data_IF_848741396003
#
_entry.id   IF_848741396003
#
_cell.length_a   1.000
_cell.length_b   1.000
_cell.length_c   1.000
_cell.angle_alpha   90.00
_cell.angle_beta   90.00
_cell.angle_gamma   90.00
#
_symmetry.space_group_name_H-M   'P 1'
#
loop_
_entity.id
_entity.type
_entity.pdbx_description
1 polymer ?
#
# COMPACT_ATOMS: atom_id res chain seq x y z
N UNK A 1 18.83 -24.97 0.29
CA UNK A 1 17.56 -24.11 1.14
C UNK A 1 17.61 -23.35 0.48
N UNK A 2 16.57 -22.73 -0.57
CA UNK A 2 16.01 -22.23 -1.26
C UNK A 2 15.32 -20.97 -0.25
N UNK A 3 16.11 -19.99 0.29
CA UNK A 3 15.15 -18.64 0.43
C UNK A 3 14.45 -18.25 -0.56
N UNK A 4 13.29 -18.46 -0.70
CA UNK A 4 12.03 -17.85 -1.23
C UNK A 4 12.16 -16.60 -0.65
N UNK A 5 12.69 -15.42 -1.39
CA UNK A 5 12.67 -14.07 -0.95
C UNK A 5 11.07 -13.95 -0.29
N UNK A 6 10.80 -13.37 0.65
CA UNK A 6 9.38 -12.90 1.23
C UNK A 6 9.06 -12.28 -0.23
N UNK A 7 8.03 -12.53 -0.64
CA UNK A 7 7.53 -11.21 -1.36
C UNK A 7 6.84 -10.52 -0.52
N UNK A 8 7.18 -9.22 -0.86
CA UNK A 8 6.99 -8.11 0.45
C UNK A 8 5.58 -7.97 -0.37
N UNK A 9 4.36 -7.48 1.18
CA UNK A 9 3.08 -7.78 0.76
C UNK A 9 3.11 -5.85 -0.02
N UNK A 10 1.47 -6.19 -0.94
CA UNK A 10 1.78 -4.75 -1.50
C UNK A 10 1.31 -3.55 -0.59
N UNK A 11 1.78 -2.80 -0.75
CA UNK A 11 1.51 -1.16 0.30
C UNK A 11 0.65 -0.38 -0.90
N UNK A 12 -0.06 -0.03 -0.03
CA UNK A 12 -1.26 1.03 -1.24
C UNK A 12 -0.03 2.16 -1.58
N UNK A 13 -0.64 3.12 -2.40
CA UNK A 13 0.14 4.21 -2.88
C UNK A 13 -0.64 5.29 -1.67
N UNK A 14 0.12 5.71 -0.86
CA UNK A 14 0.37 7.00 -0.31
C UNK A 14 -0.20 8.18 -1.05
N UNK A 15 -1.26 8.94 -0.88
CA UNK A 15 -1.49 10.16 -1.44
C UNK A 15 -0.47 11.52 -1.04
N UNK A 16 0.02 11.67 0.14
CA UNK A 16 1.31 12.74 0.05
C UNK A 16 2.52 11.79 -0.35
N UNK A 17 2.79 10.65 -0.71
CA UNK A 17 3.71 10.62 -1.26
C UNK A 17 4.24 10.85 -2.30
N UNK A 18 5.75 11.14 -2.59
CA UNK A 18 6.47 11.17 -3.97
C UNK A 18 5.86 10.40 -5.00
N UNK A 19 5.85 9.38 -4.49
CA UNK A 19 5.82 8.52 -5.67
C UNK A 19 4.61 7.99 -6.40
N UNK A 20 3.51 8.21 -5.25
CA UNK A 20 1.72 8.70 -5.88
C UNK A 20 1.53 9.71 -6.66
N UNK A 21 2.43 11.32 -6.12
CA UNK A 21 2.50 11.97 -7.33
C UNK A 21 3.41 11.81 -8.66
N UNK A 22 4.29 10.92 -8.78
CA UNK A 22 5.16 11.11 -10.13
C UNK A 22 4.13 9.85 -10.76
N UNK A 23 3.61 9.09 -10.31
CA UNK A 23 2.74 8.07 -10.79
C UNK A 23 1.05 8.92 -11.58
N UNK A 24 0.55 9.42 -10.54
CA UNK A 24 -0.14 10.78 -10.96
C UNK A 24 0.24 11.35 -12.18
N UNK A 25 0.54 12.25 -11.75
CA UNK A 25 1.49 12.81 -12.90
C UNK A 25 1.71 12.29 -14.15
N UNK A 26 2.13 11.40 -14.52
CA UNK A 26 2.15 10.58 -15.49
C UNK A 26 0.84 9.83 -16.10
N UNK A 27 0.23 9.29 -15.18
CA UNK A 27 -1.10 9.18 -15.65
C UNK A 27 -2.19 10.04 -16.10
N UNK A 28 -2.05 11.20 -15.80
CA UNK A 28 -3.01 12.41 -16.35
C UNK A 28 -3.24 12.39 -17.33
N UNK A 29 -1.86 12.91 -18.81
CA UNK A 29 -2.02 12.76 -19.92
C UNK A 29 -2.57 11.76 -20.48
N UNK A 30 -2.34 10.47 -20.09
CA UNK A 30 -2.87 9.06 -20.82
C UNK A 30 -4.45 8.83 -20.41
N UNK A 31 -5.25 9.79 -19.59
CA UNK A 31 -6.54 9.58 -19.05
C UNK A 31 -7.17 11.00 -19.91
N UNK A 32 -6.63 12.26 -20.16
CA UNK A 32 -6.44 13.12 -20.77
C UNK A 32 -6.39 12.83 -22.89
N UNK A 33 -5.85 12.12 -23.14
CA UNK A 33 -5.81 11.29 -24.16
C UNK A 33 -6.97 10.42 -24.42
N UNK A 34 -7.25 9.21 -23.86
CA UNK A 34 -8.13 8.09 -23.96
C UNK A 34 -9.46 8.25 -23.46
N UNK A 35 -9.49 8.89 -22.67
CA UNK A 35 -10.78 9.05 -21.79
C UNK A 35 -11.74 10.67 -21.97
N UNK A 36 -10.64 11.41 -21.63
CA UNK A 36 -10.75 13.28 -21.56
C UNK A 36 -11.87 13.53 -20.23
N UNK A 37 -11.85 14.69 -19.99
CA UNK A 37 -12.80 15.35 -18.66
C UNK A 37 -14.34 15.04 -19.00
N UNK A 38 -14.88 14.53 -18.04
CA UNK A 38 -16.10 13.91 -17.99
C UNK A 38 -17.19 14.89 -17.20
N UNK A 39 -18.37 15.29 -17.38
CA UNK A 39 -19.22 15.94 -16.40
C UNK A 39 -19.27 15.19 -14.75
N UNK A 40 -18.30 16.56 -14.06
CA UNK A 40 -18.09 16.52 -12.55
C UNK A 40 -17.11 15.70 -12.23
N UNK A 41 -15.92 15.00 -12.95
CA UNK A 41 -14.58 14.94 -13.00
C UNK A 41 -13.56 14.89 -13.92
N UNK A 42 -12.52 15.69 -13.53
CA UNK A 42 -11.38 16.16 -14.11
C UNK A 42 -10.42 14.66 -14.68
N UNK A 43 -10.00 14.48 -15.63
CA UNK A 43 -8.75 13.96 -15.42
C UNK A 43 -7.78 13.19 -14.74
N UNK A 44 -7.16 14.13 -13.63
CA UNK A 44 -6.85 14.14 -12.47
C UNK A 44 -7.60 13.63 -11.13
N UNK A 45 -8.89 13.64 -11.14
CA UNK A 45 -9.80 12.56 -10.50
C UNK A 45 -9.33 11.44 -11.11
N UNK A 46 -9.83 11.10 -12.45
CA UNK A 46 -9.79 9.60 -13.01
C UNK A 46 -8.54 9.06 -12.95
N UNK A 47 -7.54 10.08 -13.21
CA UNK A 47 -5.91 9.46 -13.07
C UNK A 47 -6.04 9.15 -11.26
N UNK A 48 -6.15 9.53 -10.40
CA UNK A 48 -6.14 9.22 -9.07
C UNK A 48 -7.35 8.25 -8.73
N UNK A 49 -8.48 7.88 -9.38
CA UNK A 49 -9.12 6.67 -9.04
C UNK A 49 -8.94 5.63 -9.56
N UNK A 50 -8.44 5.68 -10.90
CA UNK A 50 -7.27 4.38 -11.52
C UNK A 50 -6.09 4.04 -10.50
N UNK A 51 -5.62 4.96 -9.72
CA UNK A 51 -4.87 4.78 -8.76
C UNK A 51 -5.09 3.49 -7.65
N UNK A 52 -6.24 4.10 -7.32
CA UNK A 52 -6.69 3.42 -5.90
C UNK A 52 -7.82 2.33 -6.13
N UNK A 53 -8.09 2.66 -7.33
CA UNK A 53 -8.88 1.15 -7.79
C UNK A 53 -7.53 -0.22 -7.64
N UNK A 54 -6.84 0.43 -8.80
CA UNK A 54 -5.26 -0.77 -8.42
C UNK A 54 -5.02 -1.09 -7.38
N UNK A 55 -4.69 -0.05 -6.53
CA UNK A 55 -4.38 -0.43 -4.71
C UNK A 55 -5.32 -1.44 -4.12
N UNK A 56 -6.70 -0.98 -4.07
CA UNK A 56 -8.11 -1.74 -3.80
C UNK A 56 -7.78 -3.38 -3.93
N UNK A 57 -7.60 -3.52 -5.27
CA UNK A 57 -7.65 -4.67 -5.52
C UNK A 57 -6.36 -5.20 -5.17
N UNK A 58 -5.11 -4.71 -5.05
CA UNK A 58 -3.73 -4.96 -5.11
C UNK A 58 -3.99 -5.83 -3.48
N UNK A 59 -4.63 -4.65 -2.02
CA UNK A 59 -4.08 -5.14 -0.84
C UNK A 59 -4.99 -6.29 -0.68
N UNK A 60 -5.59 -6.97 -1.15
CA UNK A 60 -6.03 -7.86 -1.39
C UNK A 60 -5.45 -9.73 -1.35
N UNK A 61 -3.87 -8.95 -2.20
CA UNK A 61 -3.00 -9.63 -2.74
C UNK A 61 -2.02 -10.63 -1.63
N UNK A 62 -2.56 -11.82 -0.85
CA UNK A 62 -2.13 -12.07 -0.01
C UNK A 62 -2.57 -13.53 0.67
N UNK A 63 -2.01 -14.35 0.98
CA UNK A 63 -1.98 -15.78 1.48
C UNK A 63 -2.44 -15.89 3.14
N UNK A 64 -3.79 -16.43 3.56
CA UNK A 64 -3.82 -16.23 4.55
C UNK A 64 -2.89 -16.87 5.35
N UNK A 65 -2.52 -18.07 5.22
CA UNK A 65 -1.39 -18.85 5.58
C UNK A 65 -0.10 -18.05 6.14
N UNK A 66 0.24 -17.41 5.20
CA UNK A 66 1.38 -16.64 5.14
C UNK A 66 1.34 -15.07 5.85
N UNK A 67 -0.10 -14.24 5.49
CA UNK A 67 -0.53 -13.03 6.90
C UNK A 67 -0.70 -13.95 8.27
N UNK A 68 -0.91 -15.12 8.64
CA UNK A 68 -1.12 -15.79 9.63
C UNK A 68 -0.32 -16.09 10.68
N UNK A 69 1.40 -16.21 10.01
CA UNK A 69 2.71 -16.59 10.59
C UNK A 69 3.24 -15.39 11.06
N UNK A 70 3.15 -14.37 10.18
CA UNK A 70 3.43 -12.95 9.65
C UNK A 70 2.93 -12.29 11.57
N UNK A 71 1.04 -12.27 11.81
CA UNK A 71 0.75 -12.59 12.72
C UNK A 71 1.02 -12.92 14.23
N UNK A 72 1.84 -14.54 13.73
CA UNK A 72 2.45 -15.13 14.69
C UNK A 72 3.45 -14.46 15.04
N UNK A 73 4.28 -14.44 14.63
CA UNK A 73 5.17 -13.11 14.54
C UNK A 73 5.63 -12.36 15.23
N UNK A 74 4.50 -11.59 14.51
CA UNK A 74 4.19 -10.20 15.36
C UNK A 74 4.14 -10.18 17.27
N UNK A 75 3.28 -11.19 17.11
CA UNK A 75 3.09 -11.29 18.56
C UNK A 75 3.99 -11.79 19.55
N UNK A 76 5.16 -12.82 18.71
CA UNK A 76 5.48 -13.28 19.69
C UNK A 76 7.22 -12.05 19.98
N UNK A 77 7.16 -11.43 18.78
CA UNK A 77 7.90 -10.22 18.61
C UNK A 77 7.57 -8.86 19.65
N UNK A 78 6.65 -8.89 19.90
CA UNK A 78 5.87 -7.77 20.58
C UNK A 78 5.85 -8.70 22.41
N UNK A 79 5.53 -9.76 22.63
CA UNK A 79 5.70 -9.95 23.90
C UNK A 79 7.47 -10.08 24.68
N UNK A 80 8.40 -10.50 23.24
CA UNK A 80 9.61 -10.14 24.07
C UNK A 80 10.28 -8.83 23.96
N UNK A 81 9.94 -7.96 23.16
CA UNK A 81 10.02 -6.85 23.87
C UNK A 81 9.58 -6.09 24.59
N UNK A 82 8.20 -6.40 25.43
CA UNK A 82 8.02 -6.13 26.14
C UNK A 82 8.30 -6.65 27.78
N UNK A 83 8.57 -8.27 27.55
CA UNK A 83 9.17 -8.78 28.13
C UNK A 83 10.68 -8.21 28.71
N UNK A 84 11.45 -7.90 28.03
CA UNK A 84 12.70 -7.24 27.82
C UNK A 84 12.41 -5.66 28.69
N UNK A 85 11.38 -4.59 28.14
CA UNK A 85 11.24 -3.95 29.10
C UNK A 85 10.61 -4.00 30.22
N UNK A 86 10.15 -5.07 30.80
CA UNK A 86 9.77 -4.96 31.99
C UNK A 86 10.73 -5.76 32.84
N UNK A 87 11.69 -6.25 32.14
CA UNK A 87 12.59 -6.57 33.35
C UNK A 87 13.86 -5.62 33.64
N UNK A 88 13.35 -4.53 32.83
CA UNK A 88 14.87 -2.91 33.24
C UNK A 88 14.42 -2.83 34.51
N UNK A 89 15.44 -2.69 35.15
CA UNK A 89 15.84 -2.07 36.38
C UNK A 89 14.85 -0.39 36.77
N UNK A 90 14.25 -0.29 37.34
CA UNK A 90 13.07 1.28 36.78
C UNK A 90 14.34 2.53 37.14
N UNK A 91 15.66 2.28 37.75
CA UNK A 91 16.80 3.45 37.64
C UNK A 91 16.86 3.21 36.21
N UNK A 92 17.64 2.31 35.55
CA UNK A 92 17.20 2.16 33.94
C UNK A 92 16.39 2.81 32.94
N UNK A 93 15.03 2.25 33.68
CA UNK A 93 13.96 3.28 32.54
C UNK A 93 13.91 4.60 32.79
N UNK A 94 14.12 5.30 34.14
CA UNK A 94 14.22 6.41 34.71
C UNK A 94 15.16 7.50 33.66
N UNK A 95 16.43 6.75 33.71
CA UNK A 95 17.58 6.77 32.79
C UNK A 95 17.28 7.38 31.24
N UNK A 96 16.36 5.95 31.03
CA UNK A 96 15.79 6.07 29.68
C UNK A 96 15.05 7.27 29.12
N UNK A 97 14.27 7.32 30.34
CA UNK A 97 13.39 8.22 29.68
C UNK A 97 13.81 9.94 29.81
N UNK A 98 15.29 10.35 30.58
CA UNK A 98 15.53 11.49 30.16
C UNK A 98 16.26 11.33 29.13
N UNK A 99 17.19 10.39 29.22
CA UNK A 99 18.41 10.62 27.88
C UNK A 99 16.94 10.59 26.14
N UNK A 100 15.98 10.20 26.53
CA UNK A 100 15.18 10.54 25.35
C UNK A 100 14.93 12.02 24.87
N UNK A 101 14.71 12.71 26.12
CA UNK A 101 14.50 14.49 26.10
C UNK A 101 16.33 14.75 25.56
N UNK A 102 17.20 14.27 25.81
CA UNK A 102 18.43 14.78 25.25
C UNK A 102 18.63 14.56 24.37
N UNK A 103 17.84 13.41 22.99
CA UNK A 103 17.88 12.92 21.89
C UNK A 103 17.48 13.91 21.56
N UNK A 104 16.19 14.24 21.94
CA UNK A 104 15.56 15.15 20.77
C UNK A 104 16.16 16.66 20.61
N UNK A 105 16.50 16.96 21.96
CA UNK A 105 16.89 17.98 22.51
C UNK A 105 18.43 18.61 21.54
N UNK A 106 18.92 17.36 21.14
CA UNK A 106 20.20 17.17 20.55
C UNK A 106 19.78 17.50 19.09
N UNK A 107 18.41 16.64 18.09
CA UNK A 107 18.23 16.81 16.95
C UNK A 107 17.82 18.26 17.13
N UNK A 108 17.24 18.73 17.76
CA UNK A 108 16.64 20.31 17.60
C UNK A 108 17.89 21.01 17.51
N UNK A 109 18.65 20.76 17.77
CA UNK A 109 20.13 21.83 17.59
C UNK A 109 20.82 21.75 16.46
N UNK A 110 21.00 20.50 16.52
CA UNK A 110 21.35 19.76 15.16
C UNK A 110 20.45 20.47 13.50
N UNK A 111 19.06 20.27 13.86
CA UNK A 111 19.04 21.29 13.03
C UNK A 111 18.81 22.95 13.15
N UNK A 112 19.03 23.31 14.05
CA UNK A 112 19.11 24.79 13.78
C UNK A 112 20.59 25.46 13.20
N UNK A 113 21.69 24.53 13.90
CA UNK A 113 22.35 24.56 13.47
C UNK A 113 22.82 24.56 11.64
N UNK A 114 21.99 23.57 10.99
CA UNK A 114 21.94 23.86 9.84
C UNK A 114 20.97 24.43 8.70
N UNK A 115 19.73 24.79 9.64
CA UNK A 115 18.99 25.54 8.86
C UNK A 115 19.23 27.04 8.70
N UNK A 116 19.24 27.85 7.53
CA UNK A 116 19.48 29.12 7.07
C UNK A 116 18.09 29.83 7.10
N UNK A 117 17.11 28.96 7.70
CA UNK A 117 15.75 29.76 8.17
C UNK A 117 15.42 30.41 9.55
N UNK A 118 15.48 31.41 9.45
CA UNK A 118 14.76 32.11 10.61
C UNK A 118 13.41 31.40 11.43
N UNK A 119 14.27 30.44 12.20
CA UNK A 119 13.17 29.56 12.80
C UNK A 119 12.18 30.27 13.88
N UNK A 120 10.62 31.16 13.45
CA UNK A 120 9.89 32.15 14.14
C UNK A 120 8.73 31.00 14.72
N UNK A 121 8.78 29.79 14.30
CA UNK A 121 7.38 28.99 14.67
C UNK A 121 8.02 28.01 15.24
N UNK A 122 7.67 27.40 16.38
CA UNK A 122 7.78 25.93 16.36
C UNK A 122 7.54 24.68 15.66
N UNK A 123 6.30 25.01 15.01
CA UNK A 123 5.76 23.43 14.17
C UNK A 123 6.93 23.55 12.68
N UNK A 124 7.84 24.70 12.85
CA UNK A 124 9.33 24.26 11.99
C UNK A 124 10.53 23.55 11.97
N UNK A 125 10.44 23.26 13.89
CA UNK A 125 11.39 22.70 14.55
C UNK A 125 10.69 20.75 14.11
N UNK A 126 11.91 20.17 14.67
CA UNK A 126 11.86 18.76 14.20
C UNK A 126 10.71 18.08 15.64
N UNK A 127 9.81 17.24 15.50
CA UNK A 127 9.28 16.71 16.30
C UNK A 127 10.02 15.79 17.40
N UNK A 128 9.44 15.71 18.62
CA UNK A 128 9.86 15.06 19.62
C UNK A 128 9.97 13.57 19.91
N UNK A 129 10.58 12.86 18.34
CA UNK A 129 11.00 11.80 17.97
C UNK A 129 10.96 10.68 18.92
N UNK A 130 12.08 10.70 19.61
CA UNK A 130 12.49 9.93 20.88
C UNK A 130 11.23 9.95 21.87
N UNK A 131 11.46 10.80 22.32
CA UNK A 131 9.97 10.92 23.21
C UNK A 131 8.88 10.55 23.35
N UNK A 132 8.51 10.65 21.88
CA UNK A 132 7.52 9.74 20.95
C UNK A 132 7.01 8.23 21.46
N UNK A 133 8.10 7.68 20.93
CA UNK A 133 8.60 6.68 20.81
C UNK A 133 8.73 5.81 21.91
N UNK A 134 9.27 6.68 22.69
CA UNK A 134 9.10 6.01 24.74
C UNK A 134 7.84 5.79 24.90
N UNK A 135 7.00 7.09 24.49
CA UNK A 135 6.03 7.22 25.48
C UNK A 135 5.21 5.61 25.31
N UNK A 136 5.20 5.29 23.29
CA UNK A 136 4.66 4.24 22.87
C UNK A 136 5.03 2.84 23.18
N UNK A 137 6.80 2.66 23.95
CA UNK A 137 7.17 1.35 24.10
C UNK A 137 6.59 1.26 25.31
N UNK A 138 6.26 2.21 26.25
CA UNK A 138 5.43 2.55 27.81
C UNK A 138 4.17 1.74 27.71
N UNK A 139 3.85 2.82 26.68
CA UNK A 139 2.12 2.65 26.75
C UNK A 139 1.89 0.46 25.83
N UNK A 140 2.80 0.40 25.00
CA UNK A 140 2.71 -1.21 24.57
C UNK A 140 3.12 -1.98 25.87
N UNK A 141 4.19 -1.84 26.65
CA UNK A 141 4.20 -2.51 27.87
C UNK A 141 2.71 -2.53 28.85
N UNK A 142 2.23 -1.38 29.14
CA UNK A 142 1.21 -1.20 29.63
C UNK A 142 -0.38 -2.14 28.99
N UNK A 143 -0.34 -2.13 28.33
CA UNK A 143 -1.48 -2.84 27.71
C UNK A 143 -1.03 -3.48 26.69
N UNK A 144 -0.03 -4.55 26.85
CA UNK A 144 0.38 -5.58 25.78
C UNK A 144 -0.21 -6.99 25.69
N UNK A 145 -1.71 -7.05 26.54
CA UNK A 145 -2.17 -8.05 26.92
C UNK A 145 -3.80 -7.67 25.62
N UNK A 146 -4.37 -6.54 25.70
CA UNK A 146 -4.89 -6.38 24.61
C UNK A 146 -5.00 -5.86 23.48
N UNK A 147 -3.40 -5.85 22.88
CA UNK A 147 -2.76 -6.21 21.87
C UNK A 147 -2.58 -7.32 21.28
N UNK A 148 -1.67 -7.45 22.00
CA UNK A 148 -1.76 -9.37 21.90
C UNK A 148 -3.22 -10.14 21.65
N UNK A 149 -4.40 -10.13 22.22
CA UNK A 149 -5.34 -10.26 22.48
C UNK A 149 -6.19 -10.04 20.63
N UNK A 150 -6.06 -8.82 20.49
CA UNK A 150 -6.03 -8.20 19.33
C UNK A 150 -6.07 -8.62 18.16
N UNK A 151 -4.41 -9.24 17.85
CA UNK A 151 -3.66 -10.15 17.01
C UNK A 151 -4.47 -11.33 17.20
N UNK A 152 -5.06 -12.14 17.77
CA UNK A 152 -4.92 -13.50 18.14
C UNK A 152 -7.07 -13.48 17.16
N UNK A 153 -7.30 -12.24 18.02
CA UNK A 153 -8.86 -11.99 17.19
C UNK A 153 -8.63 -12.04 16.01
N UNK A 154 -7.81 -11.34 15.11
CA UNK A 154 -7.39 -10.89 13.72
C UNK A 154 -6.90 -12.06 13.36
N UNK A 155 -6.00 -12.77 13.76
CA UNK A 155 -5.78 -13.80 13.31
C UNK A 155 -6.74 -15.26 12.53
N UNK A 156 -7.62 -15.24 14.00
CA UNK A 156 -8.93 -16.34 13.88
C UNK A 156 -9.51 -15.78 12.48
N UNK A 157 -10.14 -14.27 12.65
CA UNK A 157 -11.00 -14.03 11.82
C UNK A 157 -10.33 -13.35 10.57
N UNK A 158 -9.44 -13.63 9.83
CA UNK A 158 -8.43 -13.74 8.69
C UNK A 158 -9.19 -14.05 7.51
N UNK A 159 -9.67 -13.11 6.37
CA UNK A 159 -10.38 -14.05 5.15
C UNK A 159 -9.31 -14.87 4.51
N UNK A 160 -9.59 -15.39 3.51
CA UNK A 160 -8.86 -16.44 2.31
C UNK A 160 -7.64 -15.72 1.73
N UNK A 161 -7.79 -14.18 1.54
CA UNK A 161 -6.62 -13.56 0.58
C UNK A 161 -6.99 -14.16 -0.80
N UNK A 162 -6.76 -13.46 -1.45
CA UNK A 162 -5.98 -14.14 -2.92
C UNK A 162 -4.54 -14.69 -3.38
N UNK A 163 -4.98 -16.31 -3.29
CA UNK A 163 -3.25 -16.51 -3.50
C UNK A 163 -2.66 -16.78 -4.45
N UNK A 164 -2.62 -15.69 -5.17
CA UNK A 164 -1.90 -15.92 -6.86
C UNK A 164 -0.60 -16.56 -6.39
N UNK A 165 -0.20 -17.75 -7.34
CA UNK A 165 1.13 -17.81 -7.46
C UNK A 165 2.08 -16.68 -8.77
N UNK A 166 1.47 -16.22 -9.20
CA UNK A 166 2.18 -15.62 -10.34
C UNK A 166 1.58 -14.21 -10.35
N UNK A 167 2.30 -12.88 -9.19
CA UNK A 167 2.07 -11.77 -8.84
C UNK A 167 2.30 -10.97 -10.56
N UNK A 168 2.68 -10.88 -11.57
CA UNK A 168 2.93 -10.65 -12.45
C UNK A 168 1.46 -10.68 -13.07
N UNK A 169 0.36 -11.66 -13.63
CA UNK A 169 -0.47 -11.52 -13.83
C UNK A 169 -1.69 -11.20 -13.04
N UNK A 170 -1.45 -11.13 -12.10
CA UNK A 170 -2.61 -10.69 -11.21
C UNK A 170 -2.31 -8.63 -11.24
N UNK A 171 -1.04 -8.17 -11.36
CA UNK A 171 -0.76 -6.42 -11.28
C UNK A 171 -1.54 -6.06 -12.54
N UNK A 172 -1.28 -7.08 -13.68
CA UNK A 172 -1.97 -6.54 -15.06
C UNK A 172 -3.47 -6.86 -14.87
N UNK A 173 -4.20 -7.79 -14.00
CA UNK A 173 -5.76 -8.00 -13.79
C UNK A 173 -5.96 -6.51 -13.18
N UNK A 174 -5.47 -6.65 -11.78
CA UNK A 174 -5.95 -5.17 -11.00
C UNK A 174 -5.87 -4.03 -12.37
N UNK A 175 -4.61 -3.69 -12.85
CA UNK A 175 -4.45 -2.58 -13.71
C UNK A 175 -6.14 -2.07 -15.05
N UNK A 176 -5.94 -3.74 -15.35
CA UNK A 176 -7.35 -3.83 -16.58
C UNK A 176 -8.62 -3.35 -15.64
N UNK A 177 -8.81 -3.71 -14.39
CA UNK A 177 -10.14 -3.61 -13.74
C UNK A 177 -10.22 -2.23 -13.51
N UNK A 178 -8.97 -1.96 -12.95
CA UNK A 178 -8.82 -0.03 -12.23
C UNK A 178 -9.35 0.60 -13.85
N UNK A 179 -8.50 0.28 -15.01
CA UNK A 179 -8.86 1.19 -16.07
C UNK A 179 -9.94 0.89 -17.32
N UNK A 180 -10.52 -0.67 -16.70
CA UNK A 180 -12.04 -0.51 -17.38
C UNK A 180 -13.02 -0.12 -16.43
N UNK A 181 -12.98 -0.06 -15.17
CA UNK A 181 -13.64 0.66 -14.23
C UNK A 181 -13.75 2.20 -14.64
N UNK A 182 -12.85 2.78 -14.95
CA UNK A 182 -12.48 4.35 -15.18
C UNK A 182 -13.27 4.77 -16.71
N UNK A 183 -13.35 3.93 -17.44
CA UNK A 183 -14.00 3.54 -18.85
C UNK A 183 -15.15 3.25 -18.83
N UNK A 184 -15.83 2.12 -18.43
CA UNK A 184 -17.44 1.99 -18.27
C UNK A 184 -18.14 3.22 -17.55
N UNK A 185 -17.35 3.77 -16.67
CA UNK A 185 -17.85 4.91 -15.21
C UNK A 185 -18.81 6.17 -16.43
N UNK A 186 -17.14 6.59 -17.48
CA UNK A 186 -17.32 7.36 -18.23
C UNK A 186 -18.23 7.13 -19.45
N UNK A 187 -18.67 5.88 -19.67
CA UNK A 187 -19.01 5.54 -21.33
C UNK A 187 -18.19 5.94 -22.38
N UNK A 188 -16.97 6.08 -22.33
CA UNK A 188 -15.79 6.90 -23.01
C UNK A 188 -15.12 6.19 -23.90
N UNK A 189 -14.45 4.82 -23.55
CA UNK A 189 -14.56 3.40 -24.38
C UNK A 189 -15.48 2.26 -24.30
N UNK A 190 -16.03 1.93 -25.34
CA UNK A 190 -16.58 0.32 -25.45
C UNK A 190 -15.26 -0.96 -24.96
N UNK A 191 -16.07 -1.26 -24.12
CA UNK A 191 -15.54 -2.69 -23.46
C UNK A 191 -15.42 -3.88 -24.30
N UNK A 192 -15.04 -4.33 -25.46
CA UNK A 192 -15.05 -5.27 -26.59
C UNK A 192 -15.11 -6.31 -25.86
N UNK A 193 -15.81 -7.79 -25.91
CA UNK A 193 -15.87 -9.06 -25.62
C UNK A 193 -14.55 -9.87 -25.83
N UNK A 194 -13.77 -9.20 -27.16
CA UNK A 194 -11.97 -9.86 -27.31
C UNK A 194 -11.40 -8.88 -27.20
N UNK A 195 -9.98 -8.65 -26.84
CA UNK A 195 -9.38 -7.42 -27.26
C UNK A 195 -8.79 -7.21 -28.71
N UNK A 196 -9.29 -6.48 -29.55
CA UNK A 196 -7.45 -6.28 -30.61
C UNK A 196 -6.52 -5.56 -30.76
N UNK A 197 -6.11 -5.16 -31.51
CA UNK A 197 -4.94 -5.19 -31.31
C UNK A 197 -4.72 -3.70 -31.22
N UNK A 198 -5.60 -2.88 -31.99
CA UNK A 198 -5.61 -2.00 -32.27
C UNK A 198 -6.54 -0.55 -31.65
N UNK A 199 -7.84 -1.06 -30.78
CA UNK A 199 -9.25 -0.69 -30.48
C UNK A 199 -8.77 0.53 -29.39
N UNK A 200 -9.78 1.19 -29.24
CA UNK A 200 -9.14 2.53 -27.76
C UNK A 200 -9.22 2.01 -26.86
N UNK A 201 -9.43 0.86 -26.47
CA UNK A 201 -9.08 0.62 -25.16
C UNK A 201 -8.10 -0.59 -24.96
N UNK A 202 -7.63 -0.97 -26.24
CA UNK A 202 -5.89 -1.56 -26.01
C UNK A 202 -4.95 -0.40 -26.48
N UNK A 203 -5.02 0.84 -27.06
CA UNK A 203 -4.62 1.69 -26.65
C UNK A 203 -4.13 2.20 -25.53
N UNK A 204 -5.65 2.59 -24.54
CA UNK A 204 -5.65 3.22 -23.77
C UNK A 204 -4.79 2.18 -22.50
N UNK A 205 -5.14 0.69 -22.26
CA UNK A 205 -4.35 0.04 -21.55
C UNK A 205 -3.13 -0.24 -21.98
N UNK A 206 -2.47 0.12 -22.81
CA UNK A 206 -0.94 -0.08 -23.30
C UNK A 206 -0.16 0.94 -22.42
N UNK A 207 -0.47 2.37 -22.86
CA UNK A 207 -0.29 3.83 -22.23
C UNK A 207 -0.35 3.51 -20.40
N UNK A 208 -1.74 3.11 -20.44
CA UNK A 208 -1.35 2.57 -18.76
C UNK A 208 -0.55 1.79 -18.55
N UNK A 209 -0.67 0.87 -18.76
CA UNK A 209 0.39 -0.30 -18.20
C UNK A 209 1.88 0.30 -18.10
N UNK A 210 2.45 0.70 -19.37
CA UNK A 210 3.63 2.02 -19.81
C UNK A 210 3.81 3.16 -18.82
N UNK A 211 2.74 3.46 -17.97
CA UNK A 211 2.93 3.93 -16.88
C UNK A 211 3.47 3.63 -15.17
N UNK A 212 2.37 2.08 -15.20
CA UNK A 212 3.01 1.45 -14.12
C UNK A 212 3.97 0.27 -14.37
N UNK A 213 4.72 0.62 -15.67
CA UNK A 213 6.78 -0.18 -15.63
C UNK A 213 5.89 -1.81 -16.04
N UNK A 214 4.96 -1.88 -16.37
CA UNK A 214 4.22 -3.34 -16.70
C UNK A 214 4.28 -3.88 -18.49
N UNK A 215 4.91 -4.72 -18.48
CA UNK A 215 5.62 -5.39 -19.75
C UNK A 215 4.46 -6.07 -21.15
N UNK A 216 5.00 -5.12 -22.28
CA UNK A 216 3.74 -5.00 -22.87
C UNK A 216 3.32 -6.74 -23.42
N UNK A 217 3.91 -7.80 -23.21
CA UNK A 217 3.82 -8.78 -24.03
C UNK A 217 2.94 -9.89 -23.78
N UNK A 218 1.82 -9.60 -23.01
CA UNK A 218 0.33 -10.59 -22.46
C UNK A 218 -0.64 -9.40 -22.54
N UNK A 219 -0.63 -8.30 -23.32
CA UNK A 219 -2.05 -7.57 -22.84
C UNK A 219 -3.19 -8.33 -23.12
N UNK A 220 -3.63 -8.80 -24.14
CA UNK A 220 -4.79 -9.94 -24.84
C UNK A 220 -5.57 -11.11 -23.87
N UNK A 221 -3.94 -11.53 -23.40
CA UNK A 221 -4.42 -13.09 -22.84
C UNK A 221 -4.60 -12.59 -21.39
N UNK A 222 -3.88 -11.54 -20.65
CA UNK A 222 -4.34 -10.99 -19.46
C UNK A 222 -5.61 -10.58 -19.24
N UNK A 223 -6.05 -9.78 -20.57
CA UNK A 223 -7.76 -9.26 -20.59
C UNK A 223 -8.62 -10.40 -20.74
N UNK A 224 -8.52 -11.37 -21.72
CA UNK A 224 -9.39 -12.86 -21.64
C UNK A 224 -9.67 -13.64 -20.59
N UNK A 225 -8.47 -13.47 -19.91
CA UNK A 225 -8.75 -14.13 -18.64
C UNK A 225 -9.05 -13.03 -17.29
N UNK A 226 -9.08 -11.93 -17.74
CA UNK A 226 -9.58 -10.85 -16.58
C UNK A 226 -11.20 -11.25 -16.70
N UNK A 227 -11.42 -11.02 -18.28
CA UNK A 227 -12.74 -10.74 -18.27
C UNK A 227 -13.70 -12.41 -18.21
N UNK A 228 -12.98 -13.41 -18.39
CA UNK A 228 -13.13 -14.70 -17.76
C UNK A 228 -13.67 -14.70 -16.51
N UNK A 229 -12.45 -14.11 -15.42
CA UNK A 229 -12.60 -14.50 -14.04
C UNK A 229 -12.80 -13.30 -13.20
N UNK A 230 -12.57 -12.62 -13.56
CA UNK A 230 -12.69 -11.33 -12.72
C UNK A 230 -13.94 -10.58 -13.16
N UNK A 231 -14.36 -9.82 -14.30
CA UNK A 231 -15.24 -8.87 -14.66
C UNK A 231 -16.65 -8.87 -14.34
N UNK A 232 -17.03 -8.32 -13.13
CA UNK A 232 -18.08 -7.76 -12.42
C UNK A 232 -18.16 -9.49 -11.27
N UNK A 233 -17.39 -9.82 -11.18
CA UNK A 233 -17.32 -10.70 -10.08
C UNK A 233 -16.11 -11.19 -9.14
N UNK A 234 -16.72 -9.89 -8.17
CA UNK A 234 -15.04 -10.24 -7.70
C UNK A 234 -15.26 -11.16 -6.31
N UNK A 235 -16.09 -11.99 -5.83
CA UNK A 235 -16.24 -12.77 -5.50
C UNK A 235 -15.65 -14.11 -6.07
N UNK A 236 -15.14 -14.25 -7.40
CA UNK A 236 -14.47 -14.80 -8.52
C UNK A 236 -12.67 -15.02 -8.22
N UNK A 237 -12.29 -14.22 -7.47
CA UNK A 237 -11.09 -14.29 -6.96
C UNK A 237 -10.56 -15.15 -5.92
N UNK A 238 -11.72 -15.33 -5.23
CA UNK A 238 -11.23 -16.71 -4.18
C UNK A 238 -11.80 -18.35 -4.63
N UNK A 239 -12.29 -18.28 -6.26
CA UNK A 239 -12.74 -19.24 -7.15
C UNK A 239 -10.65 -19.99 -7.25
N UNK A 240 -10.09 -18.99 -7.26
CA UNK A 240 -8.56 -19.27 -8.34
C UNK A 240 -7.51 -20.22 -8.13
N UNK A 241 -7.51 -21.89 -8.07
CA UNK A 241 -6.72 -22.69 -8.17
C UNK A 241 -5.64 -21.90 -9.32
N UNK A 242 -4.81 -21.50 -9.09
CA UNK A 242 -3.57 -21.40 -10.11
C UNK A 242 -2.62 -21.89 -9.34
#
# INVERSE_FOLDING_TARGET
MNDKMGVKPFQDHDPDSEEYRDLRGRLIPVVEEHIGPVKGYSSRQLAASIIANFDNVMVHFWRRDDVSKTLDKLRRSLSEAIGAYNNLPLLVTDQMEWDTGQVDSLNKERFLQKTTHDVLFQHMLPERGATKAYAALKSLAEHSDELISAIEITKRELPEGIPTRNRQTFNEWALIDASVRAAKFNKSINIPDDLDNYGDLTRFLRDVFDVFGIKKTSFRKAYDSWRKYVDGKMENYDLMDI
#
